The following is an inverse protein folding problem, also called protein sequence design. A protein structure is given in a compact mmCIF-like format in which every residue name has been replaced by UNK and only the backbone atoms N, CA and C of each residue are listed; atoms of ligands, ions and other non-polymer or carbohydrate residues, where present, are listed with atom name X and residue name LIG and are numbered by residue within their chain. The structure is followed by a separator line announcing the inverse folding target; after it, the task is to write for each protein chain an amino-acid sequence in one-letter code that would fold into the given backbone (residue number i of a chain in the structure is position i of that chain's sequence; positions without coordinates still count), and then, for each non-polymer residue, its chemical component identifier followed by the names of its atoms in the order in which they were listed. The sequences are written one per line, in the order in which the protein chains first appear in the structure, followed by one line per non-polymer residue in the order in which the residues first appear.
data_IF_475521894222
#
_entry.id   IF_475521894222
#
_cell.length_a   1.000
_cell.length_b   1.000
_cell.length_c   1.000
_cell.angle_alpha   90.00
_cell.angle_beta   90.00
_cell.angle_gamma   90.00
#
_symmetry.space_group_name_H-M   'P 1'
#
loop_
_entity.id
_entity.type
_entity.pdbx_description
1 polymer ?
#
# COMPACT_ATOMS: atom_id res chain seq x y z
N UNK A 1 14.41 -5.63 -8.78
CA UNK A 1 13.90 -6.22 -8.92
C UNK A 1 12.62 -6.06 -7.60
N UNK A 2 11.12 -6.02 -8.19
CA UNK A 2 10.05 -5.75 -7.65
C UNK A 2 8.98 -6.49 -7.62
N UNK A 3 7.58 -6.77 -6.36
CA UNK A 3 6.98 -6.90 -6.30
C UNK A 3 5.69 -5.94 -5.18
N UNK A 4 4.32 -6.34 -5.54
CA UNK A 4 3.84 -5.08 -4.60
C UNK A 4 2.56 -5.50 -4.37
N UNK A 5 1.93 -5.31 -3.29
CA UNK A 5 0.24 -5.84 -2.90
C UNK A 5 -0.20 -3.92 -2.62
N UNK A 6 -1.47 -3.57 -2.95
CA UNK A 6 -2.00 -2.34 -3.00
C UNK A 6 -3.39 -2.67 -2.16
N UNK A 7 -3.68 -1.99 -1.20
CA UNK A 7 -4.79 -1.65 -0.82
C UNK A 7 -5.65 -0.04 -0.81
N UNK A 8 -6.85 0.18 -1.66
CA UNK A 8 -7.64 1.75 -1.08
C UNK A 8 -8.20 1.09 0.93
N UNK A 9 -8.10 2.13 1.51
CA UNK A 9 -8.52 2.46 2.60
C UNK A 9 -9.83 3.61 2.50
N UNK A 10 -11.30 3.43 2.77
CA UNK A 10 -11.81 4.66 3.48
C UNK A 10 -11.64 5.26 4.79
N UNK A 11 -11.09 4.10 5.50
CA UNK A 11 -10.85 4.61 7.10
C UNK A 11 -9.87 3.88 7.24
N UNK A 12 -8.59 4.23 8.00
CA UNK A 12 -7.57 3.55 8.56
C UNK A 12 -7.43 2.96 10.11
N UNK A 13 -8.09 2.17 10.84
CA UNK A 13 -8.20 1.45 11.86
C UNK A 13 -6.79 1.11 12.72
N UNK A 14 -7.07 1.15 13.92
CA UNK A 14 -5.86 0.56 14.62
C UNK A 14 -5.27 -0.78 14.51
N UNK A 15 -6.05 -1.57 13.79
CA UNK A 15 -5.70 -3.00 14.05
C UNK A 15 -5.18 -3.17 12.89
N UNK A 16 -5.46 -2.50 11.57
CA UNK A 16 -4.65 -2.47 10.62
C UNK A 16 -3.41 -1.84 10.48
N UNK A 17 -3.23 -0.46 11.60
CA UNK A 17 -2.15 0.06 11.85
C UNK A 17 -1.46 -0.94 12.55
N UNK A 18 -1.70 -1.63 13.58
CA UNK A 18 -1.11 -2.87 14.08
C UNK A 18 -0.28 -3.55 13.81
N UNK A 19 -1.02 -4.31 12.40
CA UNK A 19 -0.42 -5.20 11.47
C UNK A 19 0.52 -4.72 10.28
N UNK A 20 0.29 -3.32 10.07
CA UNK A 20 1.07 -2.60 9.65
C UNK A 20 2.81 -2.17 10.13
N UNK A 21 2.57 -2.48 11.57
CA UNK A 21 4.07 -2.11 12.30
C UNK A 21 4.26 -3.29 12.40
N UNK A 22 3.68 -4.36 12.91
CA UNK A 22 4.35 -6.00 12.77
C UNK A 22 5.10 -6.24 11.69
N UNK A 23 4.56 -6.29 9.92
CA UNK A 23 5.24 -6.43 9.06
C UNK A 23 5.65 -5.60 8.88
N UNK A 24 6.23 -4.12 9.23
CA UNK A 24 7.33 -3.61 8.78
C UNK A 24 8.52 -3.80 9.85
N UNK A 25 8.69 -4.38 10.91
CA UNK A 25 9.66 -5.17 11.58
C UNK A 25 10.29 -6.02 11.09
N UNK A 26 9.51 -6.91 9.86
CA UNK A 26 9.94 -8.28 9.57
C UNK A 26 10.25 -7.79 7.99
N UNK A 27 10.28 -6.64 7.07
CA UNK A 27 10.60 -6.40 5.94
C UNK A 27 11.77 -7.53 5.39
N UNK A 28 11.79 -8.34 4.32
CA UNK A 28 13.02 -8.86 3.64
C UNK A 28 14.10 -8.99 3.12
N UNK A 29 14.17 -7.05 2.79
CA UNK A 29 15.09 -6.54 2.70
C UNK A 29 15.13 -4.71 3.18
N UNK A 30 16.50 -4.38 2.97
CA UNK A 30 16.31 -2.82 3.01
C UNK A 30 15.92 -2.00 2.32
N UNK A 31 15.67 -2.91 1.10
CA UNK A 31 15.02 -1.33 0.25
C UNK A 31 13.49 -1.72 -0.27
N UNK A 32 13.29 -2.88 0.70
CA UNK A 32 11.46 -2.70 1.40
C UNK A 32 10.94 -2.10 1.63
N UNK A 33 9.84 -1.76 2.01
CA UNK A 33 8.58 -0.66 2.65
C UNK A 33 7.48 -1.16 2.80
N UNK A 34 6.81 -0.48 3.32
CA UNK A 34 5.32 0.00 3.75
C UNK A 34 4.88 1.41 3.58
N UNK A 35 4.14 1.82 2.62
CA UNK A 35 3.48 2.96 2.57
C UNK A 35 2.79 3.38 2.68
N UNK A 36 2.17 4.17 3.22
CA UNK A 36 0.43 4.85 3.37
C UNK A 36 0.49 6.16 2.76
N UNK A 37 -0.59 6.45 1.95
CA UNK A 37 -0.60 7.87 1.61
C UNK A 37 -1.56 8.48 1.47
N UNK A 38 -1.83 9.83 2.03
CA UNK A 38 -3.25 10.08 2.65
C UNK A 38 -4.05 10.74 0.80
N UNK A 39 -5.02 10.17 0.30
CA UNK A 39 -5.49 10.39 -0.84
C UNK A 39 -6.61 10.96 -0.83
N UNK A 40 -7.16 11.88 0.34
CA UNK A 40 -8.64 12.38 0.21
C UNK A 40 -8.67 13.57 -0.07
N UNK A 41 -9.77 14.57 0.89
CA UNK A 41 -9.37 16.20 0.42
C UNK A 41 -9.76 16.39 -1.00
N UNK A 42 -9.23 16.94 -1.47
CA UNK A 42 -9.88 17.67 -2.90
C UNK A 42 -9.95 16.42 -4.12
N UNK A 43 -9.23 15.82 -3.91
CA UNK A 43 -9.94 14.45 -4.53
C UNK A 43 -10.76 13.82 -4.90
N UNK A 44 -11.91 14.01 -3.36
CA UNK A 44 -12.65 13.05 -3.17
C UNK A 44 -13.99 13.74 -3.37
N UNK A 45 -13.71 14.98 -3.84
CA UNK A 45 -14.53 16.36 -3.72
C UNK A 45 -15.83 16.02 -4.81
N UNK A 46 -15.72 15.17 -6.17
CA UNK A 46 -16.40 15.03 -7.16
C UNK A 46 -17.21 13.35 -6.95
N UNK A 47 -18.22 13.32 -7.68
CA UNK A 47 -18.59 11.78 -7.69
C UNK A 47 -17.45 10.96 -8.57
N UNK A 48 -18.03 9.75 -8.39
CA UNK A 48 -16.79 8.76 -8.47
C UNK A 48 -17.32 8.82 -10.33
N UNK A 49 -18.45 8.74 -10.56
CA UNK A 49 -18.68 9.02 -11.80
C UNK A 49 -18.74 10.13 -13.17
N UNK A 50 -17.88 11.36 -12.44
CA UNK A 50 -17.62 12.47 -13.19
C UNK A 50 -16.28 11.85 -13.64
N UNK A 51 -15.72 10.92 -13.78
CA UNK A 51 -14.45 10.86 -14.40
C UNK A 51 -14.76 9.16 -14.49
N UNK A 52 -13.54 8.28 -15.35
CA UNK A 52 -12.71 6.84 -14.87
C UNK A 52 -12.57 6.08 -13.63
N UNK A 53 -12.10 7.15 -13.12
CA UNK A 53 -11.60 6.92 -12.00
C UNK A 53 -12.67 7.20 -10.94
N UNK A 54 -13.32 5.69 -10.60
CA UNK A 54 -13.98 5.28 -9.21
C UNK A 54 -13.87 6.00 -7.72
N UNK A 55 -12.65 5.46 -7.46
CA UNK A 55 -12.47 5.27 -5.81
C UNK A 55 -12.22 6.70 -5.65
N UNK A 56 -13.03 7.59 -5.88
CA UNK A 56 -13.10 8.93 -4.88
C UNK A 56 -13.36 9.25 -3.20
N UNK A 57 -14.08 7.74 -3.07
CA UNK A 57 -14.16 7.35 -1.70
C UNK A 57 -12.97 7.16 -0.69
N UNK A 58 -12.18 6.44 -1.24
CA UNK A 58 -10.35 6.48 -0.97
C UNK A 58 -9.89 7.33 0.01
N UNK A 59 -9.75 7.16 1.28
CA UNK A 59 -8.92 8.84 2.29
C UNK A 59 -7.42 7.70 2.23
N UNK A 60 -7.25 6.95 2.15
CA UNK A 60 -5.83 6.16 2.46
C UNK A 60 -5.54 5.22 1.20
N UNK A 61 -4.16 5.01 0.69
CA UNK A 61 -3.42 4.16 -0.09
C UNK A 61 -2.54 3.70 0.62
N UNK A 62 -2.60 1.99 0.44
CA UNK A 62 -1.51 1.05 1.47
C UNK A 62 -0.74 0.75 0.18
N UNK A 63 0.69 0.49 0.20
CA UNK A 63 1.22 -0.59 -0.45
C UNK A 63 2.66 -1.18 0.12
N UNK A 64 2.62 -2.20 0.39
CA UNK A 64 3.74 -3.08 0.38
C UNK A 64 4.29 -3.25 -0.54
N UNK A 65 5.49 -2.61 -0.75
CA UNK A 65 6.59 -2.81 -1.88
C UNK A 65 7.86 -3.78 -1.32
N UNK A 66 7.75 -5.08 -2.04
CA UNK A 66 9.17 -5.78 -2.13
C UNK A 66 10.13 -5.73 -2.99
N UNK A 67 11.26 -5.11 -2.48
CA UNK A 67 12.56 -5.18 -3.85
C UNK A 67 13.86 -5.52 -3.27
N UNK A 68 14.14 -6.49 -4.25
CA UNK A 68 15.78 -6.89 -3.86
C UNK A 68 16.13 -7.30 -5.40
N UNK A 69 17.71 -7.99 -5.36
CA UNK A 69 18.41 -7.40 -6.51
C UNK A 69 18.55 -8.97 -7.38
N UNK A 70 18.98 -9.78 -6.46
CA UNK A 70 19.51 -11.23 -6.76
C UNK A 70 17.95 -12.38 -6.99
N UNK A 71 18.22 -12.79 -8.11
CA UNK A 71 16.94 -13.57 -8.25
C UNK A 71 16.66 -14.78 -7.50
N UNK A 72 17.37 -15.18 -6.69
CA UNK A 72 17.22 -16.45 -5.74
C UNK A 72 16.34 -15.99 -4.24
N UNK A 73 16.15 -14.97 -4.46
CA UNK A 73 15.63 -14.04 -3.66
C UNK A 73 13.91 -13.72 -4.05
N UNK A 74 13.88 -14.48 -5.03
CA UNK A 74 12.15 -13.62 -5.55
C UNK A 74 11.59 -15.02 -4.59
N UNK A 75 11.42 -15.87 -4.01
CA UNK A 75 10.54 -16.26 -3.28
C UNK A 75 10.08 -15.60 -1.99
N UNK A 76 11.40 -15.00 -1.65
CA UNK A 76 11.02 -14.15 -0.25
C UNK A 76 10.38 -12.47 -0.42
N UNK A 77 10.43 -12.47 -1.59
CA UNK A 77 10.60 -11.52 -2.12
C UNK A 77 8.75 -11.22 -3.00
N UNK A 78 8.55 -11.84 -3.25
CA UNK A 78 6.87 -11.89 -3.37
C UNK A 78 6.29 -12.23 -2.61
N UNK A 79 6.33 -13.46 -1.28
CA UNK A 79 5.30 -13.61 -0.39
C UNK A 79 4.77 -12.32 0.29
#
# INVERSE_FOLDING_TARGET
RNYWKSHNFTELGDEAIDAVIEYAASLPTAQSEIFIGLLGGKASRIAPEATAYAHRDTQFVLNVHGRWEDEKDDADGIA
#
